data_IF_122360053281
#
_entry.id   IF_122360053281
#
_cell.length_a   1.000
_cell.length_b   1.000
_cell.length_c   1.000
_cell.angle_alpha   90.00
_cell.angle_beta   90.00
_cell.angle_gamma   90.00
#
_symmetry.space_group_name_H-M   'P 1'
#
loop_
_entity.id
_entity.type
_entity.pdbx_description
1 polymer ?
#
# COMPACT_ATOMS: atom_id res chain seq x y z
N UNK A 1 -26.69 1.72 2.44
CA UNK A 1 -25.79 3.03 3.47
C UNK A 1 -25.78 3.72 2.42
N UNK A 2 -25.52 5.05 2.54
CA UNK A 2 -24.96 6.17 2.26
C UNK A 2 -23.79 6.87 2.70
N UNK A 3 -23.10 7.42 1.53
CA UNK A 3 -21.58 7.89 2.29
C UNK A 3 -21.79 9.31 2.75
N UNK A 4 -21.52 9.66 3.80
CA UNK A 4 -21.12 11.46 4.07
C UNK A 4 -19.66 11.18 4.86
N UNK A 5 -19.21 12.15 4.20
CA UNK A 5 -17.85 13.36 4.44
C UNK A 5 -17.36 12.89 6.44
N UNK A 6 -16.36 12.28 5.99
CA UNK A 6 -16.09 12.27 7.68
C UNK A 6 -16.65 13.28 9.00
N UNK A 7 -15.93 14.73 8.05
CA UNK A 7 -15.89 15.59 9.12
C UNK A 7 -17.46 15.87 9.22
N UNK A 8 -18.27 15.41 8.46
CA UNK A 8 -19.84 16.06 8.48
C UNK A 8 -21.16 14.88 8.99
N UNK A 9 -20.18 13.97 9.24
CA UNK A 9 -21.23 13.11 10.74
C UNK A 9 -21.35 13.68 11.41
N UNK A 10 -21.17 14.68 12.21
CA UNK A 10 -22.02 15.17 13.12
C UNK A 10 -22.30 14.74 14.38
N UNK A 11 -21.75 13.41 14.94
CA UNK A 11 -22.48 12.47 16.15
C UNK A 11 -23.31 11.77 15.80
N UNK A 12 -23.93 11.45 14.06
CA UNK A 12 -25.17 10.61 13.84
C UNK A 12 -24.21 9.43 13.84
N UNK A 13 -25.57 8.31 14.22
CA UNK A 13 -24.94 6.93 13.97
C UNK A 13 -24.51 6.21 12.47
N UNK A 14 -23.13 5.63 12.50
CA UNK A 14 -22.36 5.60 11.84
C UNK A 14 -21.64 4.06 11.61
N UNK A 15 -21.49 3.71 10.59
CA UNK A 15 -20.34 3.09 10.59
C UNK A 15 -18.79 3.54 9.96
N UNK A 16 -17.57 2.97 10.29
CA UNK A 16 -16.55 3.65 9.47
C UNK A 16 -15.91 2.74 8.82
N UNK A 17 -15.38 2.62 8.07
CA UNK A 17 -14.89 1.63 7.00
C UNK A 17 -13.33 2.23 6.40
N UNK A 18 -12.24 1.48 6.87
CA UNK A 18 -11.23 1.29 6.60
C UNK A 18 -10.37 2.97 7.13
N UNK A 19 -10.53 2.91 8.15
CA UNK A 19 -9.99 3.88 9.33
C UNK A 19 -10.47 3.76 10.66
N UNK A 20 -9.99 5.25 11.14
CA UNK A 20 -10.77 5.30 12.63
C UNK A 20 -11.93 5.87 13.25
N UNK A 21 -12.53 5.46 14.10
CA UNK A 21 -13.80 5.10 14.35
C UNK A 21 -13.69 7.13 14.87
N UNK A 22 -15.09 7.64 15.07
CA UNK A 22 -15.48 8.88 15.69
C UNK A 22 -16.89 9.31 16.41
N UNK A 23 -17.15 10.36 17.07
CA UNK A 23 -18.23 10.64 17.47
C UNK A 23 -19.83 9.81 16.78
N UNK A 24 -20.66 8.88 17.61
CA UNK A 24 -21.51 8.24 16.66
C UNK A 24 -21.24 6.82 16.22
N UNK A 25 -20.34 6.71 15.97
CA UNK A 25 -19.50 5.49 15.37
C UNK A 25 -19.70 4.35 16.31
N UNK A 26 -21.07 3.24 15.52
CA UNK A 26 -21.08 2.13 16.14
C UNK A 26 -20.21 0.68 15.62
N UNK A 27 -19.79 0.97 14.49
CA UNK A 27 -18.75 -0.10 13.91
C UNK A 27 -17.81 0.62 12.98
N UNK A 28 -16.88 -0.09 13.58
CA UNK A 28 -15.65 0.20 12.44
C UNK A 28 -14.96 -1.26 12.16
N UNK A 29 -14.50 -1.43 11.16
CA UNK A 29 -14.09 -2.27 10.09
C UNK A 29 -13.02 -1.65 9.21
N UNK A 30 -11.99 -2.45 9.96
CA UNK A 30 -10.53 -1.71 9.55
C UNK A 30 -8.81 -3.01 9.46
N UNK A 31 -8.22 -2.61 9.02
CA UNK A 31 -6.62 -4.06 8.80
C UNK A 31 -5.96 -3.04 9.51
N UNK A 32 -6.35 -1.69 9.87
CA UNK A 32 -5.43 -1.01 10.94
C UNK A 32 -5.16 -1.25 12.17
N UNK A 33 -4.00 -1.46 12.45
CA UNK A 33 -3.67 -1.97 14.02
C UNK A 33 -4.37 -1.32 15.24
N UNK A 34 -4.83 -1.83 16.47
CA UNK A 34 -5.49 -0.80 17.10
C UNK A 34 -7.25 -1.50 17.18
N UNK A 35 -7.27 -1.35 16.25
CA UNK A 35 -9.15 -1.76 15.86
C UNK A 35 -9.51 -2.79 15.09
N UNK A 36 -9.15 -4.19 16.19
CA UNK A 36 -9.43 -5.55 15.71
C UNK A 36 -11.35 -5.35 15.05
N UNK A 37 -10.95 -6.05 13.82
CA UNK A 37 -12.71 -6.16 13.10
C UNK A 37 -12.87 -7.34 14.26
N UNK A 38 -14.79 -7.71 14.00
CA UNK A 38 -15.21 -8.94 14.02
C UNK A 38 -14.73 -9.68 13.34
N UNK A 39 -13.82 -10.91 14.52
CA UNK A 39 -13.60 -12.15 13.93
C UNK A 39 -14.09 -13.40 12.17
N UNK A 40 -15.41 -13.03 12.40
CA UNK A 40 -16.25 -13.24 11.08
C UNK A 40 -15.77 -12.62 9.93
N UNK A 41 -15.43 -11.62 10.01
CA UNK A 41 -15.48 -10.74 9.12
C UNK A 41 -13.66 -10.48 8.66
N UNK A 42 -13.10 -10.38 9.73
CA UNK A 42 -11.57 -10.24 9.30
C UNK A 42 -11.09 -10.90 8.15
N UNK A 43 -9.59 -10.02 7.40
CA UNK A 43 -9.59 -10.46 6.34
C UNK A 43 -8.42 -9.46 6.12
N UNK A 44 -7.58 -9.50 5.15
CA UNK A 44 -6.19 -8.67 4.93
C UNK A 44 -6.55 -7.54 4.58
N UNK A 45 -7.32 -6.90 3.73
CA UNK A 45 -8.01 -6.06 3.20
C UNK A 45 -9.59 -5.16 4.00
N UNK A 46 -9.14 -4.06 4.08
CA UNK A 46 -11.27 -3.70 4.88
C UNK A 46 -12.38 -3.71 3.61
N UNK A 47 -12.05 -3.67 2.44
CA UNK A 47 -12.69 -4.03 1.31
C UNK A 47 -13.15 -5.21 1.23
N UNK A 48 -11.95 -6.17 1.51
CA UNK A 48 -12.57 -7.66 1.53
C UNK A 48 -13.45 -8.31 2.83
N UNK A 49 -13.07 -7.48 3.90
CA UNK A 49 -13.90 -7.37 4.99
C UNK A 49 -15.42 -7.06 4.42
N UNK A 50 -15.36 -5.65 3.90
CA UNK A 50 -16.36 -5.07 3.51
C UNK A 50 -17.64 -5.96 2.44
N UNK A 51 -17.00 -7.07 2.37
CA UNK A 51 -17.50 -7.93 0.95
C UNK A 51 -18.13 -9.14 2.08
N UNK A 52 -17.44 -9.20 3.11
CA UNK A 52 -18.13 -10.26 4.29
C UNK A 52 -18.83 -9.62 5.00
N UNK A 53 -18.81 -8.62 5.21
CA UNK A 53 -20.13 -7.91 6.08
C UNK A 53 -21.24 -8.32 5.08
N UNK A 54 -21.61 -7.86 3.97
CA UNK A 54 -22.25 -8.36 3.41
C UNK A 54 -23.07 -9.96 3.08
N UNK A 55 -21.95 -10.32 3.09
CA UNK A 55 -22.33 -12.27 3.51
C UNK A 55 -22.52 -12.23 5.17
N UNK A 56 -22.69 -11.59 5.83
CA UNK A 56 -22.90 -11.55 7.76
C UNK A 56 -23.50 -10.21 7.76
N UNK A 57 -25.10 -9.95 6.99
CA UNK A 57 -25.98 -8.88 7.62
C UNK A 57 -26.16 -8.72 9.33
N UNK A 58 -26.22 -9.41 9.60
CA UNK A 58 -26.27 -9.77 11.13
C UNK A 58 -25.41 -8.81 12.30
N UNK A 59 -24.08 -8.84 11.60
CA UNK A 59 -22.84 -7.48 12.02
C UNK A 59 -22.89 -6.68 11.60
N UNK A 60 -23.52 -5.73 10.52
CA UNK A 60 -24.43 -4.81 10.60
C UNK A 60 -24.92 -3.82 11.33
N UNK A 61 -24.87 -2.71 12.02
CA UNK A 61 -25.68 -2.15 12.87
C UNK A 61 -26.56 -1.06 12.62
N UNK A 62 -27.77 -0.93 13.27
CA UNK A 62 -28.58 0.08 12.78
C UNK A 62 -28.36 1.04 12.22
N UNK A 63 -27.52 1.51 11.52
CA UNK A 63 -27.01 2.79 11.14
C UNK A 63 -26.88 3.04 9.09
N UNK A 64 -27.16 4.17 8.95
CA UNK A 64 -27.94 4.43 7.47
C UNK A 64 -26.41 5.35 6.80
N UNK A 65 -25.43 5.19 7.20
CA UNK A 65 -24.39 6.07 7.01
C UNK A 65 -23.21 5.47 7.10
N UNK A 66 -22.52 5.68 5.88
CA UNK A 66 -20.63 5.17 6.19
C UNK A 66 -19.88 6.07 5.87
N UNK A 67 -18.83 5.96 6.77
CA UNK A 67 -17.49 6.94 5.86
C UNK A 67 -16.03 6.72 6.22
N UNK A 68 -15.17 7.24 5.82
CA UNK A 68 -13.78 7.39 6.08
C UNK A 68 -13.12 8.50 6.43
N UNK A 69 -11.90 8.33 6.83
CA UNK A 69 -11.29 9.91 7.23
C UNK A 69 -10.15 10.19 6.25
N UNK A 70 -9.58 8.89 5.66
CA UNK A 70 -9.12 9.54 4.18
C UNK A 70 -9.41 8.70 2.75
N UNK A 71 -8.58 9.21 1.97
CA UNK A 71 -9.08 8.31 0.35
C UNK A 71 -7.89 7.89 0.10
N UNK A 72 -8.27 6.33 -0.34
CA UNK A 72 -7.64 5.39 -1.10
C UNK A 72 -8.34 4.65 -1.77
N UNK A 73 -8.07 3.52 -2.48
CA UNK A 73 -8.62 2.40 -3.39
C UNK A 73 -9.14 1.38 -2.12
N UNK A 74 -8.32 1.00 -1.24
CA UNK A 74 -9.61 0.02 0.12
C UNK A 74 -10.14 0.77 0.79
N UNK A 75 -10.49 2.08 1.15
CA UNK A 75 -11.31 2.54 1.77
C UNK A 75 -12.40 2.76 0.73
N UNK A 76 -11.97 3.16 -0.59
CA UNK A 76 -13.34 3.58 -1.88
C UNK A 76 -13.97 1.92 -1.69
N UNK A 77 -13.58 0.95 -2.35
CA UNK A 77 -14.00 -0.21 -2.29
C UNK A 77 -15.08 -0.26 -1.22
N UNK A 78 -14.16 -0.70 0.07
CA UNK A 78 -15.27 -0.46 1.22
C UNK A 78 -16.47 0.02 1.42
N UNK A 79 -16.58 1.28 1.01
CA UNK A 79 -17.28 2.74 0.83
C UNK A 79 -18.27 2.03 0.24
N UNK A 80 -17.99 1.27 -1.26
CA UNK A 80 -18.44 1.46 -2.32
C UNK A 80 -19.41 -0.05 -1.86
N UNK A 81 -19.31 -1.14 -1.41
CA UNK A 81 -19.42 -2.40 -1.04
C UNK A 81 -20.75 -1.93 -0.35
N UNK A 82 -20.87 -1.10 0.38
CA UNK A 82 -22.10 -0.94 1.21
C UNK A 82 -22.96 -0.20 1.03
N UNK A 83 -22.25 0.98 -0.03
CA UNK A 83 -23.63 2.05 -0.83
C UNK A 83 -24.10 1.37 -1.75
N UNK A 84 -23.44 0.77 -2.93
CA UNK A 84 -23.97 -0.13 -3.77
C UNK A 84 -23.86 -1.50 -3.68
N UNK A 85 -24.22 -2.17 -2.96
CA UNK A 85 -23.79 -3.41 -2.88
C UNK A 85 -24.06 -4.77 -4.15
N UNK A 86 -25.43 -4.61 -4.67
CA UNK A 86 -25.75 -5.33 -5.91
C UNK A 86 -24.32 -4.70 -7.07
N UNK A 87 -23.97 -3.98 -7.17
CA UNK A 87 -23.31 -3.50 -8.65
C UNK A 87 -21.84 -4.32 -7.95
N UNK A 88 -21.98 -3.57 -6.33
CA UNK A 88 -20.21 -4.08 -5.43
C UNK A 88 -20.24 -5.72 -6.10
N UNK A 89 -20.84 -6.32 -5.60
CA UNK A 89 -21.10 -8.08 -5.37
C UNK A 89 -20.81 -8.88 -6.91
N UNK A 90 -21.22 -7.62 -8.01
CA UNK A 90 -21.47 -8.63 -9.55
C UNK A 90 -19.72 -8.01 -9.79
N UNK A 91 -18.72 -7.21 -9.16
CA UNK A 91 -17.94 -6.86 -9.48
C UNK A 91 -16.49 -7.37 -8.40
N UNK A 92 -16.72 -8.30 -7.92
CA UNK A 92 -16.07 -8.34 -6.05
C UNK A 92 -14.67 -8.88 -6.73
N UNK A 93 -14.48 -9.61 -7.60
CA UNK A 93 -12.58 -10.09 -7.91
C UNK A 93 -12.28 -8.79 -8.16
N UNK A 94 -12.68 -7.56 -9.02
CA UNK A 94 -12.13 -6.84 -9.71
C UNK A 94 -11.94 -5.87 -8.28
N UNK A 95 -12.55 -5.82 -7.76
CA UNK A 95 -12.81 -4.56 -6.57
C UNK A 95 -11.83 -4.55 -5.22
N UNK A 96 -11.65 -6.15 -5.43
CA UNK A 96 -10.81 -6.72 -3.98
C UNK A 96 -9.32 -6.51 -4.53
N UNK A 97 -8.58 -6.87 -5.91
CA UNK A 97 -8.08 -6.76 -7.01
C UNK A 97 -7.72 -5.37 -6.64
N UNK A 98 -8.54 -4.34 -7.19
CA UNK A 98 -7.91 -2.76 -7.00
C UNK A 98 -7.69 -2.45 -5.29
N UNK A 99 -8.54 -2.79 -4.60
CA UNK A 99 -7.94 -2.52 -3.43
C UNK A 99 -6.47 -2.82 -3.14
N UNK A 100 -6.00 -4.27 -3.07
CA UNK A 100 -4.98 -4.55 -3.41
C UNK A 100 -3.76 -3.96 -4.25
N UNK A 101 -3.86 -3.51 -5.08
CA UNK A 101 -3.33 -2.74 -6.01
C UNK A 101 -3.49 -0.97 -5.02
N UNK A 102 -3.75 -0.62 -4.69
CA UNK A 102 -4.08 0.77 -3.81
C UNK A 102 -3.03 0.22 -2.50
N UNK A 103 -3.64 -0.55 -1.71
CA UNK A 103 -2.52 -0.35 -0.50
C UNK A 103 -1.02 -1.31 -0.57
N UNK A 104 -1.52 -2.62 -1.06
CA UNK A 104 -0.29 -3.38 -1.37
C UNK A 104 0.69 -3.66 -2.92
N UNK A 105 0.58 -2.56 -3.47
CA UNK A 105 0.75 -2.41 -4.82
C UNK A 105 0.96 -3.93 -5.37
N UNK A 106 0.00 -4.65 -5.43
CA UNK A 106 -0.25 -6.37 -6.27
C UNK A 106 -1.62 -6.35 -6.50
N UNK A 107 -1.72 -7.40 -7.94
CA UNK A 107 -3.05 -7.14 -8.57
C UNK A 107 -2.58 -8.41 -9.21
N UNK A 108 -3.66 -9.10 -10.18
CA UNK A 108 -4.14 -10.35 -10.81
C UNK A 108 -4.55 -9.71 -12.04
N UNK A 109 -5.22 -8.48 -11.98
CA UNK A 109 -6.22 -8.11 -13.48
C UNK A 109 -5.49 -7.04 -13.68
N UNK A 110 -5.13 -6.51 -14.77
CA UNK A 110 -4.26 -5.10 -15.40
C UNK A 110 -5.49 -4.46 -15.02
N UNK A 111 -7.02 -4.67 -15.35
CA UNK A 111 -7.71 -3.61 -15.34
C UNK A 111 -7.49 -2.94 -13.72
N UNK A 112 -7.78 -3.72 -12.84
CA UNK A 112 -7.78 -2.97 -11.55
C UNK A 112 -6.51 -2.26 -11.25
N UNK A 113 -5.24 -2.71 -12.08
CA UNK A 113 -3.93 -1.34 -11.64
C UNK A 113 -4.54 -0.51 -12.48
N UNK A 114 -4.84 -0.68 -13.50
CA UNK A 114 -4.68 0.73 -14.26
C UNK A 114 -6.16 1.30 -13.73
N UNK A 115 -7.38 1.13 -13.34
CA UNK A 115 -8.05 1.64 -11.93
C UNK A 115 -7.78 2.50 -11.31
N UNK A 116 -6.65 1.63 -10.59
CA UNK A 116 -5.73 2.41 -9.05
C UNK A 116 -4.72 3.41 -9.82
N UNK A 117 -5.02 3.47 -11.11
CA UNK A 117 -4.15 4.49 -11.65
C UNK A 117 -4.69 5.96 -11.92
N UNK A 118 -6.05 5.53 -12.10
CA UNK A 118 -6.64 6.59 -12.74
C UNK A 118 -7.27 7.35 -11.12
N UNK A 119 -7.42 6.30 -9.75
CA UNK A 119 -7.64 6.82 -8.81
C UNK A 119 -6.39 7.87 -8.52
N UNK A 120 -5.09 7.50 -8.52
CA UNK A 120 -3.75 8.06 -8.19
C UNK A 120 -3.97 9.17 -8.84
N UNK A 121 -4.08 8.99 -10.71
CA UNK A 121 -4.23 10.66 -10.97
C UNK A 121 -5.34 11.65 -10.40
N UNK A 122 -5.93 10.95 -10.58
CA UNK A 122 -7.43 12.18 -9.90
C UNK A 122 -6.90 12.54 -7.73
N UNK A 123 -6.38 11.78 -7.26
CA UNK A 123 -5.41 12.45 -5.80
C UNK A 123 -4.89 13.30 -5.94
N UNK A 124 -3.91 13.09 -7.34
CA UNK A 124 -3.03 14.05 -7.64
C UNK A 124 -3.24 15.47 -8.06
N UNK A 125 -4.38 15.41 -8.63
CA UNK A 125 -4.97 16.58 -9.51
C UNK A 125 -5.41 16.71 -10.84
N UNK A 126 -4.68 14.93 -11.22
CA UNK A 126 -4.70 14.95 -12.64
C UNK A 126 -6.11 14.80 -12.94
N UNK A 127 -6.14 15.40 -14.61
CA UNK A 127 -7.49 15.03 -15.67
C UNK A 127 -8.66 16.08 -15.03
N UNK A 128 -9.83 15.97 -14.98
CA UNK A 128 -11.02 16.79 -15.26
C UNK A 128 -11.46 16.80 -13.47
N UNK A 129 -10.73 16.58 -12.51
CA UNK A 129 -10.94 17.43 -11.27
C UNK A 129 -10.15 17.57 -10.79
N UNK A 130 -11.14 18.93 -10.07
CA UNK A 130 -10.07 20.22 -9.49
C UNK A 130 -10.01 20.18 -7.91
N UNK A 131 -9.03 19.70 -7.35
CA UNK A 131 -9.02 19.11 -5.84
C UNK A 131 -9.12 20.57 -5.06
N UNK A 132 -9.79 20.99 -3.67
CA UNK A 132 -9.61 21.71 -2.86
C UNK A 132 -8.57 22.04 -2.21
N UNK A 133 -7.90 23.05 -1.56
CA UNK A 133 -6.75 22.78 -0.68
C UNK A 133 -6.78 22.10 0.17
N UNK A 134 -7.88 22.10 0.55
CA UNK A 134 -7.77 21.51 2.32
C UNK A 134 -7.87 19.80 2.12
N UNK A 135 -7.13 19.18 2.92
CA UNK A 135 -7.54 17.75 2.33
C UNK A 135 -8.81 16.80 2.68
N UNK A 136 -9.91 17.59 3.80
CA UNK A 136 -10.55 17.08 4.09
C UNK A 136 -11.99 16.85 2.59
N UNK A 137 -12.03 18.60 2.28
CA UNK A 137 -12.76 18.67 1.12
C UNK A 137 -11.94 18.14 0.07
N UNK A 138 -10.57 17.19 0.02
CA UNK A 138 -10.19 16.99 -1.17
C UNK A 138 -10.82 15.24 -1.26
N UNK A 139 -10.64 14.50 -0.38
CA UNK A 139 -11.61 13.18 0.29
C UNK A 139 -12.84 13.19 -0.42
N UNK A 140 -13.64 14.25 0.70
CA UNK A 140 -14.92 14.06 0.30
C UNK A 140 -15.28 14.50 -1.23
N UNK A 141 -14.42 15.19 -2.25
CA UNK A 141 -14.85 15.43 -3.67
C UNK A 141 -14.87 13.83 -4.37
N UNK A 142 -13.11 13.51 -4.24
CA UNK A 142 -12.68 12.08 -4.31
C UNK A 142 -13.94 10.73 -4.20
N UNK A 143 -14.04 10.84 -3.03
CA UNK A 143 -15.48 10.17 -2.81
C UNK A 143 -16.50 10.29 -3.52
N UNK A 144 -16.82 11.16 -3.69
CA UNK A 144 -18.35 11.87 -4.90
C UNK A 144 -17.60 11.31 -6.00
N UNK A 145 -16.83 11.67 -6.42
CA UNK A 145 -16.90 11.44 -8.06
C UNK A 145 -16.12 10.33 -8.04
N UNK A 146 -15.61 9.26 -7.11
CA UNK A 146 -15.50 7.99 -7.42
C UNK A 146 -16.27 7.05 -7.50
N UNK A 147 -17.35 7.25 -5.93
CA UNK A 147 -18.06 6.22 -5.90
C UNK A 147 -19.15 6.57 -7.06
N UNK A 148 -19.45 7.85 -7.84
CA UNK A 148 -20.36 7.75 -9.12
C UNK A 148 -20.08 7.18 -10.15
N UNK A 149 -18.47 6.86 -10.25
CA UNK A 149 -17.91 6.27 -11.56
C UNK A 149 -17.53 5.08 -11.20
N UNK A 150 -17.26 4.68 -10.36
CA UNK A 150 -16.33 3.36 -10.07
C UNK A 150 -16.85 2.17 -11.15
N UNK A 151 -18.34 1.41 -11.41
CA UNK A 151 -18.55 0.74 -12.47
C UNK A 151 -18.10 1.13 -13.74
N UNK A 152 -17.94 2.45 -14.18
CA UNK A 152 -17.59 2.83 -15.54
C UNK A 152 -16.11 2.65 -15.64
N UNK A 153 -15.57 3.40 -14.72
CA UNK A 153 -14.08 2.45 -14.48
C UNK A 153 -13.69 1.22 -14.56
N UNK A 154 -14.35 0.57 -13.96
CA UNK A 154 -14.08 -1.08 -13.64
C UNK A 154 -14.24 -2.14 -15.55
N UNK A 155 -15.60 -1.60 -15.92
CA UNK A 155 -16.07 -1.72 -16.82
C UNK A 155 -15.53 -1.22 -18.67
N UNK A 156 -14.75 0.09 -18.32
CA UNK A 156 -14.60 1.04 -19.79
C UNK A 156 -13.39 1.44 -19.06
N UNK A 157 -12.30 0.89 -18.51
CA UNK A 157 -10.82 1.64 -18.38
C UNK A 157 -10.30 2.29 -19.18
N UNK A 158 -10.42 1.94 -20.62
CA UNK A 158 -9.48 2.29 -21.63
C UNK A 158 -10.36 3.86 -21.72
N UNK A 159 -11.13 4.07 -21.48
CA UNK A 159 -11.76 5.71 -21.63
C UNK A 159 -10.64 6.42 -21.16
N UNK A 160 -10.05 5.81 -19.82
CA UNK A 160 -9.18 7.29 -19.18
C UNK A 160 -7.79 6.87 -19.40
N UNK A 161 -7.15 6.09 -20.49
CA UNK A 161 -6.06 6.12 -20.98
C UNK A 161 -5.34 7.18 -20.75
N UNK A 162 -5.80 8.30 -21.16
CA UNK A 162 -4.81 9.85 -20.65
C UNK A 162 -4.12 9.67 -19.48
N UNK A 163 -4.90 8.85 -18.30
CA UNK A 163 -4.74 9.52 -16.75
C UNK A 163 -3.83 7.98 -16.20
N UNK A 164 -3.84 6.80 -17.11
CA UNK A 164 -3.49 5.40 -16.52
C UNK A 164 -1.66 5.31 -17.49
N UNK A 165 -2.17 5.96 -18.80
CA UNK A 165 -1.05 5.02 -19.84
C UNK A 165 0.30 5.34 -19.59
N UNK A 166 1.02 6.51 -19.10
CA UNK A 166 2.41 6.39 -18.65
C UNK A 166 3.00 5.78 -17.93
N UNK A 167 2.01 5.50 -16.76
CA UNK A 167 2.54 4.84 -15.43
C UNK A 167 2.29 3.17 -15.75
N UNK A 168 1.22 2.46 -16.31
CA UNK A 168 1.01 1.10 -16.61
C UNK A 168 2.09 1.12 -18.13
N UNK A 169 2.67 1.93 -18.50
CA UNK A 169 3.61 1.54 -19.85
C UNK A 169 5.09 1.73 -18.93
N UNK A 170 5.02 2.32 -17.79
CA UNK A 170 6.41 2.22 -16.63
C UNK A 170 6.09 0.92 -16.01
N UNK A 171 5.05 0.44 -15.91
CA UNK A 171 4.50 -0.88 -14.51
C UNK A 171 5.14 -1.99 -15.93
N UNK A 172 4.86 -1.65 -17.51
CA UNK A 172 5.31 -3.18 -18.37
C UNK A 172 6.82 -2.97 -18.61
N UNK A 173 7.49 -2.07 -18.83
CA UNK A 173 8.86 -1.63 -18.71
C UNK A 173 9.71 -2.20 -17.15
N UNK A 174 8.94 -2.34 -16.33
CA UNK A 174 9.26 -2.99 -15.06
C UNK A 174 9.22 -4.31 -15.25
N UNK A 175 8.06 -4.82 -15.49
CA UNK A 175 8.04 -5.99 -15.80
C UNK A 175 8.88 -7.02 -16.73
N UNK A 176 9.05 -6.13 -17.83
CA UNK A 176 9.60 -6.79 -18.47
C UNK A 176 11.17 -6.38 -18.57
N UNK A 177 11.59 -6.03 -17.54
CA UNK A 177 12.96 -5.66 -16.78
C UNK A 177 13.52 -7.23 -15.93
N UNK A 178 12.63 -7.14 -15.02
CA UNK A 178 12.29 -8.61 -14.55
C UNK A 178 12.34 -9.73 -15.30
N UNK A 179 11.59 -9.81 -16.38
CA UNK A 179 11.90 -11.47 -17.03
C UNK A 179 12.86 -11.15 -18.19
N UNK A 180 13.66 -10.00 -18.48
CA UNK A 180 15.07 -10.00 -18.80
C UNK A 180 15.87 -10.16 -18.25
N UNK A 181 15.97 -10.41 -16.69
CA UNK A 181 17.12 -10.50 -15.91
C UNK A 181 17.76 -9.55 -15.94
N UNK A 182 17.29 -8.03 -16.38
CA UNK A 182 17.98 -6.99 -16.30
C UNK A 182 18.03 -6.59 -14.57
N UNK A 183 16.22 -6.71 -14.05
CA UNK A 183 16.58 -7.09 -12.55
C UNK A 183 16.18 -8.67 -11.89
N UNK A 184 16.72 -9.07 -11.25
CA UNK A 184 16.98 -10.45 -10.27
C UNK A 184 16.56 -10.03 -9.46
N UNK A 185 16.02 -11.10 -8.48
CA UNK A 185 15.09 -11.07 -7.21
C UNK A 185 15.39 -12.53 -6.45
N UNK A 186 15.81 -12.36 -5.51
CA UNK A 186 16.11 -13.52 -4.74
C UNK A 186 15.70 -13.49 -3.14
N UNK A 187 14.77 -14.14 -3.32
CA UNK A 187 14.15 -14.37 -2.04
C UNK A 187 14.65 -15.29 -0.88
N UNK A 188 14.88 -14.48 0.87
CA UNK A 188 15.65 -14.87 1.51
C UNK A 188 14.32 -15.15 2.68
N UNK A 189 13.66 -16.18 2.68
CA UNK A 189 12.45 -17.05 3.04
C UNK A 189 12.78 -16.88 4.93
N UNK A 190 13.80 -17.21 5.47
CA UNK A 190 14.25 -17.47 6.60
C UNK A 190 13.84 -15.81 7.62
N UNK A 191 14.48 -14.87 6.77
CA UNK A 191 14.62 -13.61 7.22
C UNK A 191 13.39 -12.54 6.67
N UNK A 192 12.34 -13.04 6.11
CA UNK A 192 11.05 -12.91 4.72
C UNK A 192 11.65 -11.48 3.96
N UNK A 193 12.79 -11.22 3.19
CA UNK A 193 13.24 -10.13 2.67
C UNK A 193 13.60 -11.09 1.00
N UNK A 194 13.24 -10.07 0.03
CA UNK A 194 13.54 -10.23 -0.88
C UNK A 194 14.38 -9.19 -1.55
N UNK A 195 15.70 -9.39 -2.14
CA UNK A 195 17.10 -8.92 -2.56
C UNK A 195 16.42 -8.65 -4.23
N UNK A 196 16.38 -7.39 -4.39
CA UNK A 196 15.86 -6.73 -5.24
C UNK A 196 17.43 -6.66 -6.28
N UNK A 197 18.32 -6.94 -7.13
CA UNK A 197 19.42 -6.67 -7.70
C UNK A 197 18.90 -5.72 -9.24
N UNK A 198 19.20 -4.63 -9.59
CA UNK A 198 18.59 -3.65 -10.71
C UNK A 198 20.35 -3.86 -11.59
N UNK A 199 20.44 -4.16 -12.68
CA UNK A 199 21.13 -3.93 -13.34
C UNK A 199 21.24 -2.02 -13.83
N UNK A 200 22.61 -1.67 -14.32
CA UNK A 200 22.70 0.01 -14.05
C UNK A 200 21.92 0.16 -15.86
N UNK A 201 21.64 -1.14 -16.54
CA UNK A 201 21.06 -0.72 -17.78
C UNK A 201 19.54 -0.54 -17.55
N UNK A 202 19.14 -0.99 -16.54
CA UNK A 202 17.56 -1.30 -16.46
C UNK A 202 17.16 0.21 -16.67
N UNK A 203 15.66 0.30 -16.83
CA UNK A 203 14.69 1.39 -17.37
C UNK A 203 14.85 2.28 -15.57
N UNK A 204 14.94 3.50 -15.48
CA UNK A 204 14.99 4.34 -14.57
C UNK A 204 13.90 5.67 -14.41
N UNK A 205 12.42 4.99 -14.52
CA UNK A 205 11.36 6.29 -14.46
C UNK A 205 11.31 5.92 -13.04
N UNK A 206 11.35 7.62 -12.83
CA UNK A 206 10.68 8.16 -11.77
C UNK A 206 9.07 8.15 -11.74
N UNK A 207 8.66 7.96 -10.30
CA UNK A 207 6.87 8.42 -9.83
C UNK A 207 6.91 7.67 -8.69
N UNK A 208 5.45 8.22 -7.76
CA UNK A 208 5.24 8.38 -6.95
C UNK A 208 3.83 7.31 -6.86
N UNK A 209 3.41 6.59 -5.78
CA UNK A 209 2.62 5.96 -5.17
C UNK A 209 2.21 5.74 -3.68
N UNK A 210 1.14 5.68 -2.92
CA UNK A 210 1.06 5.01 -1.88
C UNK A 210 2.79 4.62 -1.05
N UNK A 211 2.98 5.09 -0.27
CA UNK A 211 4.40 4.81 -0.11
C UNK A 211 5.68 5.23 -0.04
N UNK A 212 5.61 6.42 -0.92
CA UNK A 212 6.73 7.35 -1.43
C UNK A 212 7.23 7.30 -2.90
N UNK A 213 8.03 7.63 -3.10
CA UNK A 213 9.11 7.71 -4.42
C UNK A 213 9.34 6.11 -4.67
N UNK A 214 9.22 6.03 -5.77
CA UNK A 214 9.85 4.81 -6.68
C UNK A 214 11.12 4.26 -6.26
N UNK A 215 11.05 3.05 -5.57
CA UNK A 215 12.80 2.65 -5.54
C UNK A 215 13.81 2.06 -6.45
N UNK A 216 14.80 3.14 -7.14
CA UNK A 216 15.60 2.75 -8.01
C UNK A 216 14.86 2.90 -9.74
N UNK A 217 13.52 3.65 -9.74
CA UNK A 217 13.11 3.73 -11.01
C UNK A 217 11.98 2.72 -11.18
N UNK A 218 11.86 1.20 -10.34
CA UNK A 218 10.97 0.46 -10.65
C UNK A 218 10.06 0.61 -10.28
N UNK A 219 8.63 -0.05 -11.19
CA UNK A 219 7.20 0.56 -10.30
C UNK A 219 7.15 -0.61 -9.42
N UNK A 220 6.92 -0.27 -8.24
CA UNK A 220 6.65 -0.89 -7.16
C UNK A 220 5.69 -2.26 -7.57
N UNK A 221 4.24 -2.22 -8.42
CA UNK A 221 3.75 -3.35 -8.91
C UNK A 221 4.73 -4.35 -9.18
N UNK A 222 5.61 -3.95 -10.12
CA UNK A 222 6.16 -5.12 -10.65
C UNK A 222 7.14 -5.88 -9.74
N UNK A 223 7.51 -5.01 -8.71
CA UNK A 223 8.09 -5.80 -7.85
C UNK A 223 7.79 -6.67 -6.71
N UNK A 224 6.70 -6.37 -6.61
CA UNK A 224 5.27 -7.08 -4.93
C UNK A 224 4.91 -8.01 -5.88
N UNK A 225 4.56 -8.08 -7.19
CA UNK A 225 4.09 -9.41 -7.58
C UNK A 225 5.16 -10.35 -7.78
N UNK A 226 6.36 -9.99 -8.08
CA UNK A 226 7.53 -11.04 -7.81
C UNK A 226 8.22 -11.50 -7.05
N UNK A 227 7.48 -11.28 -5.57
CA UNK A 227 7.83 -11.51 -4.41
C UNK A 227 6.77 -11.22 -3.53
N UNK A 228 6.30 -12.33 -2.65
CA UNK A 228 6.06 -12.06 -1.05
C UNK A 228 6.36 -11.72 -0.28
N UNK A 229 8.17 -11.34 -0.48
CA UNK A 229 8.50 -10.85 0.75
C UNK A 229 8.07 -9.86 1.67
N UNK A 230 8.41 -9.67 2.55
CA UNK A 230 7.43 -7.92 3.26
C UNK A 230 8.59 -7.25 3.63
N UNK A 231 9.45 -7.40 4.10
CA UNK A 231 10.87 -6.58 3.41
C UNK A 231 11.53 -6.91 2.33
N UNK A 232 11.70 -5.84 1.38
CA UNK A 232 12.31 -5.68 0.14
C UNK A 232 13.88 -4.49 0.19
N UNK A 233 14.87 -5.21 -0.36
CA UNK A 233 16.15 -4.63 -0.01
C UNK A 233 16.46 -4.69 -1.82
N UNK A 234 16.24 -3.17 -2.53
CA UNK A 234 17.17 -2.94 -3.61
C UNK A 234 18.48 -2.30 -4.22
N UNK A 235 18.76 -2.97 -4.43
CA UNK A 235 20.75 -2.81 -4.91
C UNK A 235 20.57 -2.56 -6.78
N UNK A 236 20.91 -1.23 -6.89
CA UNK A 236 21.52 -0.62 -7.95
C UNK A 236 22.72 -0.03 -8.01
N UNK A 237 23.82 -1.15 -8.35
CA UNK A 237 25.18 -0.41 -7.82
C UNK A 237 25.56 -0.30 -6.83
N UNK A 238 26.14 0.64 -6.40
CA UNK A 238 26.33 0.85 -4.83
C UNK A 238 25.55 2.07 -3.77
N UNK A 239 24.10 1.84 -4.53
CA UNK A 239 22.82 2.36 -3.53
C UNK A 239 21.74 1.39 -3.44
N UNK A 240 21.26 1.51 -2.27
CA UNK A 240 20.89 0.14 -1.73
C UNK A 240 19.78 1.44 -0.69
N UNK A 241 18.59 0.40 -0.46
CA UNK A 241 17.30 0.68 -0.66
C UNK A 241 16.89 -0.34 0.55
N UNK A 242 15.94 -0.14 1.54
CA UNK A 242 15.66 -1.60 1.97
C UNK A 242 13.92 -0.37 2.52
N UNK A 243 13.12 -1.26 2.12
CA UNK A 243 11.59 -1.16 2.26
C UNK A 243 10.94 -2.17 3.05
N UNK A 244 10.28 -1.74 4.42
CA UNK A 244 8.94 -2.78 5.06
C UNK A 244 7.88 -2.14 4.53
N UNK A 245 7.18 -3.61 3.52
CA UNK A 245 5.82 -3.06 2.83
C UNK A 245 4.80 -3.14 3.59
N UNK A 246 3.67 -2.23 3.25
CA UNK A 246 2.35 -2.28 3.99
C UNK A 246 1.94 -2.93 4.56
N UNK A 247 1.76 -4.21 3.94
CA UNK A 247 1.41 -5.29 4.91
C UNK A 247 1.59 -5.70 6.36
N UNK A 248 3.29 -5.44 6.18
CA UNK A 248 3.62 -5.47 7.80
C UNK A 248 3.59 -4.57 8.85
N UNK A 249 2.66 -3.65 7.88
CA UNK A 249 2.00 -2.90 8.89
C UNK A 249 0.79 -2.77 9.65
N UNK A 250 -0.20 -3.41 8.60
CA UNK A 250 -1.77 -3.98 8.97
C UNK A 250 -1.95 -4.92 9.77
N UNK A 251 -2.60 -5.28 10.24
CA UNK A 251 -3.14 -6.88 10.57
C UNK A 251 -3.46 -7.94 9.47
N UNK A 252 -2.59 -7.82 8.89
CA UNK A 252 -2.28 -8.79 7.65
C UNK A 252 -2.82 -10.45 8.16
N UNK A 253 -3.26 -11.23 7.59
CA UNK A 253 -3.81 -12.48 7.64
C UNK A 253 -3.45 -13.88 6.80
N UNK A 254 -3.14 -13.32 5.06
CA UNK A 254 -3.34 -14.62 4.65
C UNK A 254 -1.81 -15.31 5.03
N UNK A 255 -1.07 -15.17 5.92
CA UNK A 255 0.13 -15.86 6.43
C UNK A 255 0.73 -15.29 7.65
N UNK A 256 1.31 -16.01 8.21
CA UNK A 256 1.72 -15.62 9.39
C UNK A 256 2.83 -14.32 9.34
N UNK A 257 2.70 -13.34 9.73
CA UNK A 257 3.78 -11.82 9.89
C UNK A 257 4.97 -12.72 10.67
N UNK A 258 6.00 -11.76 10.55
CA UNK A 258 7.31 -11.62 10.65
C UNK A 258 7.10 -10.29 11.40
N UNK A 259 7.25 -9.56 12.41
CA UNK A 259 7.03 -8.74 13.38
C UNK A 259 8.08 -7.47 13.06
N UNK A 260 8.38 -6.36 12.28
CA UNK A 260 8.94 -6.02 12.00
C UNK A 260 9.94 -5.39 12.82
N UNK A 261 11.24 -5.23 12.51
CA UNK A 261 12.36 -4.99 12.92
C UNK A 261 12.76 -3.59 12.69
N UNK A 262 13.18 -2.46 13.64
CA UNK A 262 13.51 -1.32 13.40
C UNK A 262 14.93 -1.03 12.57
N UNK A 263 15.19 -0.39 11.72
CA UNK A 263 15.98 -0.41 10.75
C UNK A 263 17.07 0.86 11.57
N UNK A 264 16.89 1.82 12.15
CA UNK A 264 17.72 2.82 13.01
C UNK A 264 18.86 2.08 13.17
N UNK A 265 19.00 1.04 14.02
CA UNK A 265 20.19 0.50 15.07
C UNK A 265 21.01 0.12 13.10
N UNK A 266 20.20 -0.65 12.25
CA UNK A 266 21.31 -1.24 11.29
C UNK A 266 21.77 -0.02 10.15
N UNK A 267 21.33 1.18 9.85
CA UNK A 267 21.18 2.60 9.28
C UNK A 267 22.55 3.12 10.19
N UNK A 268 22.79 2.93 11.87
CA UNK A 268 23.62 3.65 12.41
C UNK A 268 25.19 2.71 12.19
N UNK A 269 24.79 1.30 12.10
CA UNK A 269 26.15 0.26 12.35
C UNK A 269 26.58 0.71 10.28
N UNK A 270 25.77 0.73 9.43
CA UNK A 270 26.20 1.30 7.97
C UNK A 270 26.89 2.27 7.60
N UNK A 271 26.91 3.27 8.78
CA UNK A 271 27.12 4.72 8.60
C UNK A 271 28.61 4.32 9.57
N UNK A 272 28.91 3.43 10.64
CA UNK A 272 30.06 3.44 11.15
C UNK A 272 31.12 2.54 10.38
N UNK A 273 30.20 1.80 9.43
CA UNK A 273 31.79 0.93 8.14
C UNK A 273 31.70 1.77 7.06
N UNK A 274 30.52 3.11 6.60
CA UNK A 274 31.11 3.94 5.77
C UNK A 274 32.47 4.33 5.50
N UNK A 275 33.49 4.65 4.25
CA UNK A 275 34.32 5.19 4.24
C UNK A 275 34.29 6.24 2.90
N UNK A 276 32.70 5.96 2.58
CA UNK A 276 32.66 7.35 1.13
C UNK A 276 32.03 8.33 1.77
N UNK A 277 31.02 8.73 1.23
CA UNK A 277 30.09 10.18 1.26
C UNK A 277 28.68 9.80 1.49
N UNK A 278 28.37 8.38 1.59
CA UNK A 278 26.54 7.98 1.54
C UNK A 278 26.71 8.42 2.98
N UNK A 279 25.31 8.72 3.17
CA UNK A 279 24.63 9.02 4.26
C UNK A 279 23.10 8.17 4.74
N UNK A 280 23.64 7.17 5.55
CA UNK A 280 22.98 6.21 5.70
C UNK A 280 21.64 6.62 6.59
N UNK A 281 20.58 6.33 6.52
CA UNK A 281 19.36 6.77 7.06
C UNK A 281 18.29 6.14 7.30
N UNK A 282 17.00 5.80 8.08
CA UNK A 282 16.12 5.11 8.34
C UNK A 282 15.00 5.60 8.86
N UNK A 283 13.99 5.17 8.67
CA UNK A 283 12.88 5.84 9.30
C UNK A 283 11.86 4.90 10.23
N UNK A 284 11.04 5.89 11.26
CA UNK A 284 10.79 5.14 12.32
C UNK A 284 9.86 3.86 11.91
N UNK A 285 9.87 2.55 12.82
CA UNK A 285 9.68 1.73 12.42
C UNK A 285 7.71 1.54 12.35
N UNK A 286 7.29 2.64 12.77
CA UNK A 286 5.61 2.73 13.04
C UNK A 286 5.47 3.53 11.89
N UNK A 287 6.15 4.14 10.49
CA UNK A 287 5.33 4.62 9.39
C UNK A 287 4.80 3.43 8.60
N UNK A 288 3.91 3.91 8.08
CA UNK A 288 3.08 2.79 6.93
C UNK A 288 4.22 2.18 6.30
N UNK A 289 4.96 2.88 5.41
CA UNK A 289 6.25 2.09 4.72
C UNK A 289 7.50 2.97 4.87
N UNK A 290 8.29 2.65 6.15
CA UNK A 290 9.55 3.08 6.18
C UNK A 290 10.81 2.48 5.94
N UNK A 291 11.49 3.54 5.45
CA UNK A 291 12.76 3.01 4.24
C UNK A 291 13.93 3.29 5.47
N UNK A 292 15.00 2.58 4.62
CA UNK A 292 16.55 2.26 5.21
C UNK A 292 17.21 2.78 4.00
N UNK A 293 18.49 4.16 3.54
CA UNK A 293 18.78 4.20 2.49
C UNK A 293 20.26 4.56 2.49
N UNK A 294 21.04 4.44 1.65
CA UNK A 294 22.23 4.54 1.37
C UNK A 294 22.30 6.21 0.70
N UNK A 295 21.64 6.73 0.59
CA UNK A 295 20.76 8.34 -0.16
C UNK A 295 21.40 8.47 -1.27
N UNK A 296 21.45 9.52 -2.28
CA UNK A 296 21.79 9.57 -3.91
C UNK A 296 23.45 8.72 -4.04
N UNK A 297 24.41 9.31 -3.28
CA UNK A 297 25.29 8.56 -3.68
C UNK A 297 25.92 7.26 -3.42
N UNK A 298 26.77 6.89 -3.79
CA UNK A 298 27.10 5.51 -3.82
C UNK A 298 27.89 5.48 -2.58
N UNK A 299 27.32 4.06 -2.05
CA UNK A 299 28.12 3.48 -0.72
C UNK A 299 29.46 2.84 -1.27
N UNK A 300 30.34 3.03 -0.31
CA UNK A 300 31.53 1.88 -0.29
C UNK A 300 31.21 0.61 -0.23
N UNK A 301 30.41 0.51 0.81
CA UNK A 301 30.01 -1.00 1.20
C UNK A 301 30.03 -2.06 0.53
N UNK A 302 30.34 -2.97 0.39
CA UNK A 302 30.04 -4.12 -0.60
C UNK A 302 28.25 -4.63 -0.64
N UNK A 303 28.44 -5.21 -1.94
CA UNK A 303 26.84 -5.92 -1.75
C UNK A 303 26.74 -6.91 -0.97
N UNK A 304 28.20 -7.62 -1.22
CA UNK A 304 27.70 -8.60 -0.14
C UNK A 304 27.60 -8.21 1.11
N UNK A 305 28.77 -7.13 1.84
CA UNK A 305 28.99 -6.91 3.22
C UNK A 305 27.42 -6.39 3.52
N UNK A 306 26.44 -5.38 2.58
CA UNK A 306 25.45 -4.89 2.88
C UNK A 306 24.01 -6.13 3.25
N UNK A 307 24.13 -6.89 2.37
CA UNK A 307 23.33 -8.18 2.89
C UNK A 307 23.92 -8.76 3.89
N UNK A 308 24.85 -8.92 3.87
CA UNK A 308 25.19 -9.91 5.79
C UNK A 308 24.53 -9.26 6.31
N UNK A 309 24.85 -7.58 6.78
CA UNK A 309 24.46 -7.23 8.04
C UNK A 309 23.09 -7.29 7.91
N UNK A 310 21.99 -6.80 6.74
CA UNK A 310 20.61 -6.92 6.61
C UNK A 310 20.17 -8.09 7.87
N UNK A 311 20.92 -9.16 6.82
CA UNK A 311 19.86 -10.54 7.00
C UNK A 311 20.41 -10.68 8.48
N UNK A 312 21.33 -10.57 9.48
CA UNK A 312 22.00 -10.41 10.40
C UNK A 312 21.38 -9.80 11.40
N UNK A 313 20.66 -8.56 10.69
CA UNK A 313 19.84 -7.66 11.87
C UNK A 313 18.58 -8.60 11.74
N UNK A 314 17.94 -8.35 10.50
CA UNK A 314 16.72 -8.95 10.44
C UNK A 314 16.59 -10.37 11.46
N UNK A 315 17.37 -11.37 11.11
CA UNK A 315 17.09 -12.64 12.46
C UNK A 315 17.72 -11.81 14.26
N UNK A 316 18.35 -10.83 14.36
CA UNK A 316 18.57 -10.87 16.02
C UNK A 316 18.32 -9.14 16.45
N UNK A 317 17.25 -8.71 15.56
CA UNK A 317 17.15 -7.57 16.39
C UNK A 317 15.59 -8.15 16.86
N UNK A 318 15.23 -7.30 17.78
CA UNK A 318 13.99 -7.69 18.12
C UNK A 318 13.03 -6.90 17.71
N UNK A 319 11.80 -7.63 18.22
CA UNK A 319 10.95 -7.69 17.44
C UNK A 319 10.34 -6.20 17.90
N UNK A 320 10.12 -4.80 16.78
CA UNK A 320 9.59 -3.72 17.07
C UNK A 320 8.59 -3.06 16.72
N UNK A 321 7.80 -4.02 15.99
CA UNK A 321 6.20 -3.84 15.21
C UNK A 321 5.41 -4.83 15.64
N UNK A 322 4.44 -4.84 16.19
CA UNK A 322 3.59 -5.89 16.02
C UNK A 322 2.12 -4.97 15.22
N UNK A 323 1.18 -5.08 14.25
CA UNK A 323 0.10 -4.88 14.23
C UNK A 323 -1.52 -5.16 15.05
N UNK A 324 -1.40 -6.53 15.79
CA UNK A 324 -2.10 -7.14 16.32
C UNK A 324 -2.35 -6.77 17.63
N UNK A 325 -0.90 -6.45 18.40
CA UNK A 325 -0.58 -5.68 19.63
C UNK A 325 0.05 -4.33 19.44
N UNK A 326 -0.26 -3.51 18.60
CA UNK A 326 0.47 -2.55 18.85
C UNK A 326 0.70 -1.55 20.21
N UNK A 327 2.11 -1.30 20.25
CA UNK A 327 2.66 -0.50 21.47
C UNK A 327 1.86 0.68 21.57
N UNK A 328 1.13 1.71 22.70
CA UNK A 328 0.58 2.46 22.70
C UNK A 328 1.97 3.56 22.78
#
# INVERSE_FOLDING_TARGET
MRFVPYHDLGGRPNVVMDGSPTEGTLLTVTHWPGYPPPTAVADDLSAQMAFRLLDHPELLPDAELVSNNHFDQDGLVSIYALVDPVTACARRALLEDLAAAGDFATYRDRTAARVSMVLGAWAAGRGDIELPSDYPAQAALLYDVSLARLAELCDHVERFRALWGDEDDTLTASEQAIRRGEVSITDIGEVDVAIVDVDETAPATGGHRFGGDWVEGLHPMAVHNATDRLVVATVRGQRYDVELRYESWVQFRSRPLRNRRDLMPLASQLQDEELGDATWSAEPVGRLVPRLTSGPGGSSISRERFIELLVNHLRTAPPAWDPFTPRS
#
